data_IF_754744445167
#
_entry.id   IF_754744445167
#
_cell.length_a   1.000
_cell.length_b   1.000
_cell.length_c   1.000
_cell.angle_alpha   90.00
_cell.angle_beta   90.00
_cell.angle_gamma   90.00
#
_symmetry.space_group_name_H-M   'P 1'
#
loop_
_entity.id
_entity.type
_entity.pdbx_description
1 polymer ?
#
# COMPACT_ATOMS: atom_id res chain seq x y z
N UNK A 1 3.34 44.90 22.18
CA UNK A 1 2.02 44.25 23.65
C UNK A 1 0.66 44.15 22.39
N UNK A 2 0.51 44.72 20.86
CA UNK A 2 -0.35 44.39 20.08
C UNK A 2 0.20 43.40 19.04
N UNK A 3 1.13 43.06 19.22
CA UNK A 3 2.33 42.07 18.53
C UNK A 3 2.02 40.50 19.06
N UNK A 4 2.31 40.21 20.29
CA UNK A 4 1.89 39.30 21.18
C UNK A 4 0.34 38.67 21.38
N UNK A 5 -0.86 39.75 20.96
CA UNK A 5 -2.09 39.40 21.32
C UNK A 5 -2.20 38.04 19.82
N UNK A 6 -1.74 39.22 18.74
CA UNK A 6 -1.54 38.59 17.50
C UNK A 6 -1.59 36.94 17.03
N UNK A 7 -0.24 36.85 17.57
CA UNK A 7 0.15 35.52 17.77
C UNK A 7 -0.36 34.11 18.52
N UNK A 8 -0.79 34.97 19.92
CA UNK A 8 -1.57 33.94 20.97
C UNK A 8 -2.65 33.14 20.16
N UNK A 9 -3.59 34.65 19.65
CA UNK A 9 -5.02 34.15 18.69
C UNK A 9 -4.75 33.23 17.11
N UNK A 10 -3.54 33.19 16.36
CA UNK A 10 -3.11 32.20 15.48
C UNK A 10 -2.57 30.88 16.15
N UNK A 11 -2.14 31.00 17.30
CA UNK A 11 -1.65 29.59 17.97
C UNK A 11 -2.84 28.91 18.16
N UNK A 12 -3.97 29.50 19.18
CA UNK A 12 -4.96 29.14 19.70
C UNK A 12 -5.75 28.64 18.53
N UNK A 13 -6.02 29.21 17.03
CA UNK A 13 -6.70 28.69 15.55
C UNK A 13 -5.90 27.55 15.37
N UNK A 14 -4.82 27.26 15.45
CA UNK A 14 -4.19 26.29 15.31
C UNK A 14 -4.22 24.99 15.43
N UNK A 15 -4.40 25.33 17.07
CA UNK A 15 -4.82 23.96 18.31
C UNK A 15 -6.05 23.93 18.50
N UNK A 16 -7.39 24.26 18.01
CA UNK A 16 -8.16 24.21 18.14
C UNK A 16 -9.32 23.39 16.77
N UNK A 17 -8.36 23.31 15.90
CA UNK A 17 -8.66 22.48 14.48
C UNK A 17 -8.35 20.94 14.32
N UNK A 18 -7.95 20.66 14.85
CA UNK A 18 -7.62 18.65 14.66
C UNK A 18 -9.18 18.15 14.98
N UNK A 19 -10.02 18.25 13.41
CA UNK A 19 -11.22 17.62 13.22
C UNK A 19 -10.62 15.98 14.19
N UNK A 20 -11.95 15.85 15.35
CA UNK A 20 -11.75 14.54 15.82
C UNK A 20 -12.91 13.70 14.64
N UNK A 21 -11.51 13.36 14.01
CA UNK A 21 -12.29 12.41 12.70
C UNK A 21 -12.94 11.07 13.72
N UNK A 22 -14.50 10.69 13.41
CA UNK A 22 -14.41 9.46 14.30
C UNK A 22 -13.47 8.70 14.17
N UNK A 23 -13.32 8.16 14.97
CA UNK A 23 -12.51 7.07 14.74
C UNK A 23 -13.67 5.83 14.94
N UNK A 24 -13.91 5.21 13.53
CA UNK A 24 -14.60 4.41 12.64
C UNK A 24 -14.69 3.18 13.49
N UNK A 25 -15.16 3.26 14.69
CA UNK A 25 -15.83 1.88 15.90
C UNK A 25 -16.44 0.90 14.87
N UNK A 26 -17.26 0.98 13.92
CA UNK A 26 -17.59 0.43 12.89
C UNK A 26 -16.81 -0.43 12.45
N UNK A 27 -15.64 0.43 11.86
CA UNK A 27 -14.88 -0.88 10.56
C UNK A 27 -14.03 -1.94 11.48
N UNK A 28 -14.19 -2.04 12.17
CA UNK A 28 -13.27 -3.04 13.17
C UNK A 28 -14.42 -4.27 13.53
N UNK A 29 -15.66 -4.61 13.08
CA UNK A 29 -16.37 -5.98 13.13
C UNK A 29 -15.31 -6.97 12.34
N UNK A 30 -15.66 -8.01 12.55
CA UNK A 30 -15.56 -9.14 11.98
C UNK A 30 -16.25 -9.78 10.59
N UNK A 31 -17.58 -8.58 10.81
CA UNK A 31 -18.28 -9.34 9.41
C UNK A 31 -17.49 -8.36 8.50
N UNK A 32 -16.98 -7.28 8.93
CA UNK A 32 -16.07 -5.79 7.74
C UNK A 32 -14.38 -6.16 7.65
N UNK A 33 -14.68 -7.52 7.34
CA UNK A 33 -13.05 -8.44 7.00
C UNK A 33 -12.78 -8.09 5.24
N UNK A 34 -12.09 -7.57 5.21
CA UNK A 34 -11.53 -6.85 3.53
C UNK A 34 -11.29 -8.28 2.90
N UNK A 35 -11.57 -8.57 1.61
CA UNK A 35 -11.48 -9.58 0.73
C UNK A 35 -9.47 -8.79 0.43
N UNK A 36 -8.37 -9.68 0.22
CA UNK A 36 -7.38 -9.53 -0.25
C UNK A 36 -7.59 -10.36 -1.40
N UNK A 37 -6.88 -9.70 -2.78
CA UNK A 37 -7.23 -10.02 -3.82
C UNK A 37 -5.48 -10.56 -4.70
N UNK A 38 -5.13 -11.59 -4.72
CA UNK A 38 -4.00 -12.24 -5.09
C UNK A 38 -4.49 -12.24 -6.83
N UNK A 39 -3.89 -11.02 -7.58
CA UNK A 39 -4.35 -10.76 -8.89
C UNK A 39 -3.37 -11.64 -10.54
N UNK A 40 -2.33 -12.44 -10.04
CA UNK A 40 -1.40 -13.57 -10.90
C UNK A 40 -2.35 -14.61 -10.56
N UNK A 41 -2.40 -14.98 -9.52
CA UNK A 41 -2.97 -16.31 -8.96
C UNK A 41 -4.45 -16.49 -8.88
N UNK A 42 -5.34 -15.35 -9.04
CA UNK A 42 -6.74 -15.34 -8.73
C UNK A 42 -7.72 -16.16 -7.83
N UNK A 43 -6.51 -15.97 -6.59
CA UNK A 43 -6.90 -16.54 -5.17
C UNK A 43 -7.51 -15.40 -4.53
N UNK A 44 -8.62 -15.37 -3.98
CA UNK A 44 -9.24 -13.82 -2.71
C UNK A 44 -9.31 -14.70 -1.55
N UNK A 45 -8.34 -14.63 -0.44
CA UNK A 45 -8.42 -14.26 0.84
C UNK A 45 -9.02 -13.40 1.81
N UNK A 46 -9.70 -14.02 2.69
CA UNK A 46 -10.29 -12.92 3.63
C UNK A 46 -9.44 -12.60 4.64
N UNK A 47 -9.33 -11.52 4.90
CA UNK A 47 -8.30 -11.22 6.24
C UNK A 47 -8.41 -11.38 7.24
N UNK A 48 -7.74 -12.72 8.30
CA UNK A 48 -8.29 -12.47 9.46
C UNK A 48 -9.02 -11.96 10.72
N UNK A 49 -7.88 -10.16 10.35
CA UNK A 49 -8.58 -9.11 11.28
C UNK A 49 -9.44 -7.99 10.57
N UNK A 50 -10.66 -8.07 11.16
CA UNK A 50 -11.36 -5.99 10.77
C UNK A 50 -10.18 -5.05 10.37
N UNK A 51 -10.22 -4.68 9.05
CA UNK A 51 -9.72 -3.43 9.11
C UNK A 51 -10.67 -2.30 8.05
N UNK A 52 -10.39 -1.44 8.08
CA UNK A 52 -10.87 -0.32 7.87
C UNK A 52 -10.35 -0.13 5.78
N UNK A 53 -10.99 0.66 5.48
CA UNK A 53 -11.13 1.03 4.10
C UNK A 53 -9.21 1.23 3.50
N UNK A 54 -8.75 2.19 4.25
CA UNK A 54 -7.79 2.45 4.25
C UNK A 54 -6.67 1.17 4.74
N UNK A 55 -7.02 0.48 5.68
CA UNK A 55 -5.93 -1.06 6.01
C UNK A 55 -6.04 -2.00 4.87
N UNK A 56 -7.56 -2.04 4.47
CA UNK A 56 -7.52 -3.13 3.37
C UNK A 56 -6.84 -2.92 1.81
N UNK A 57 -6.82 -1.90 1.62
CA UNK A 57 -5.55 -0.90 0.56
C UNK A 57 -4.57 -1.43 0.53
N UNK A 58 -4.38 -1.41 1.85
CA UNK A 58 -2.54 -1.95 2.15
C UNK A 58 -2.70 -2.76 1.94
N UNK A 59 -2.99 -3.75 2.59
CA UNK A 59 -3.50 -5.41 2.23
C UNK A 59 -3.27 -6.05 0.70
N UNK A 60 -4.06 -5.31 0.17
CA UNK A 60 -4.49 -5.82 -0.98
C UNK A 60 -3.21 -4.98 -1.98
N UNK A 61 -2.39 -3.91 -2.01
CA UNK A 61 -1.24 -3.68 -2.75
C UNK A 61 0.04 -4.81 -1.89
N UNK A 62 -0.06 -5.09 -0.93
CA UNK A 62 0.92 -6.30 -0.29
C UNK A 62 0.55 -7.69 -1.34
N UNK A 63 -0.46 -7.79 -1.17
CA UNK A 63 -0.83 -9.41 -1.66
C UNK A 63 -0.52 -9.36 -3.11
N UNK A 64 -0.83 -8.12 -4.01
CA UNK A 64 -0.35 -8.10 -5.56
C UNK A 64 1.31 -8.05 -5.08
N UNK A 65 1.88 -7.49 -4.66
CA UNK A 65 3.22 -7.44 -4.24
C UNK A 65 3.92 -8.88 -4.43
N UNK A 66 3.83 -9.64 -3.41
CA UNK A 66 3.61 -10.92 -3.25
C UNK A 66 3.64 -11.60 -4.35
N UNK A 67 2.35 -12.00 -4.94
CA UNK A 67 2.36 -12.77 -5.94
C UNK A 67 2.62 -12.10 -7.42
N UNK A 68 3.16 -10.81 -7.52
CA UNK A 68 4.26 -10.57 -8.45
C UNK A 68 5.60 -10.98 -8.50
N UNK A 69 5.67 -10.64 -7.42
CA UNK A 69 7.41 -11.28 -6.73
C UNK A 69 7.68 -12.78 -6.94
N UNK A 70 6.57 -13.59 -6.67
CA UNK A 70 6.71 -14.94 -6.73
C UNK A 70 6.72 -15.37 -8.56
N UNK A 71 6.10 -14.63 -8.72
CA UNK A 71 6.25 -14.95 -10.44
C UNK A 71 7.64 -14.32 -11.21
N UNK A 72 8.03 -13.66 -10.48
CA UNK A 72 9.62 -12.78 -10.56
C UNK A 72 10.51 -13.86 -10.17
N UNK A 73 10.09 -14.12 -9.28
CA UNK A 73 11.49 -15.20 -8.96
C UNK A 73 11.11 -16.88 -9.35
N UNK A 74 9.90 -17.28 -9.97
CA UNK A 74 10.22 -18.15 -11.26
C UNK A 74 10.95 -18.11 -12.38
N UNK A 75 10.92 -16.73 -13.14
CA UNK A 75 11.32 -16.64 -13.86
C UNK A 75 12.84 -16.38 -13.61
N UNK A 76 13.56 -15.88 -12.41
CA UNK A 76 15.05 -15.70 -12.49
C UNK A 76 15.06 -17.41 -11.91
N UNK A 77 14.78 -18.15 -11.39
CA UNK A 77 15.30 -19.71 -10.99
C UNK A 77 15.14 -20.12 -12.54
N UNK A 78 14.61 -20.39 -13.46
CA UNK A 78 14.25 -20.53 -14.73
C UNK A 78 15.71 -19.71 -15.27
N UNK A 79 16.14 -18.76 -15.35
CA UNK A 79 16.87 -17.86 -16.01
C UNK A 79 18.72 -18.89 -15.61
N UNK A 80 18.33 -19.11 -13.82
CA UNK A 80 19.73 -19.37 -13.73
C UNK A 80 19.75 -20.98 -13.63
N UNK A 81 18.79 -21.72 -14.24
CA UNK A 81 19.14 -23.01 -14.60
C UNK A 81 20.66 -22.94 -15.95
N UNK A 82 20.42 -21.94 -16.54
CA UNK A 82 21.27 -21.91 -18.13
C UNK A 82 22.33 -20.76 -17.94
N UNK A 83 21.77 -20.14 -17.42
CA UNK A 83 22.73 -18.49 -17.32
C UNK A 83 23.52 -17.86 -16.12
N UNK A 84 24.44 -17.34 -16.26
CA UNK A 84 24.99 -16.74 -14.71
C UNK A 84 23.83 -15.83 -14.40
N UNK A 85 23.82 -15.35 -12.88
CA UNK A 85 23.30 -14.67 -12.32
C UNK A 85 23.34 -13.34 -12.71
N UNK A 86 24.52 -12.76 -13.58
CA UNK A 86 24.53 -11.39 -14.27
C UNK A 86 23.88 -11.50 -15.39
N UNK A 87 23.59 -12.11 -16.37
CA UNK A 87 22.99 -12.18 -17.59
C UNK A 87 21.06 -11.97 -16.82
N UNK A 88 21.00 -12.70 -16.05
CA UNK A 88 19.71 -13.12 -15.35
C UNK A 88 19.24 -11.61 -14.74
N UNK A 89 19.98 -10.78 -14.49
CA UNK A 89 19.78 -9.43 -13.70
C UNK A 89 18.83 -8.43 -14.43
N UNK A 90 18.50 -7.92 -15.56
CA UNK A 90 17.80 -7.74 -16.27
C UNK A 90 16.61 -7.82 -16.26
N UNK A 91 16.28 -9.21 -16.06
CA UNK A 91 14.65 -9.76 -16.30
C UNK A 91 14.47 -9.56 -14.73
N UNK A 92 15.34 -9.79 -13.41
CA UNK A 92 14.81 -9.20 -12.10
C UNK A 92 14.61 -8.00 -12.01
N UNK A 93 15.40 -6.85 -12.74
CA UNK A 93 15.31 -5.03 -12.58
C UNK A 93 13.66 -5.03 -13.43
N UNK A 94 13.43 -5.36 -14.57
CA UNK A 94 12.61 -5.62 -15.55
C UNK A 94 11.18 -6.09 -14.57
N UNK A 95 11.05 -7.11 -14.09
CA UNK A 95 10.17 -7.39 -12.92
C UNK A 95 9.24 -7.03 -11.89
N UNK A 96 10.96 -6.62 -10.89
CA UNK A 96 10.35 -5.27 -9.80
C UNK A 96 9.90 -4.16 -10.76
N UNK A 97 10.11 -3.06 -11.89
CA UNK A 97 9.41 -2.19 -12.37
C UNK A 97 7.90 -2.33 -12.28
N UNK A 98 7.85 -3.43 -12.80
CA UNK A 98 6.46 -4.02 -13.52
C UNK A 98 5.53 -4.41 -11.92
N UNK A 99 6.09 -4.74 -11.10
CA UNK A 99 5.28 -4.83 -9.56
C UNK A 99 5.29 -3.23 -9.40
N UNK A 100 6.05 -2.48 -9.19
CA UNK A 100 6.14 -1.60 -8.71
C UNK A 100 4.70 -0.09 -9.63
N UNK A 101 4.65 -0.65 -11.26
CA UNK A 101 3.71 -0.09 -11.54
C UNK A 101 2.44 -0.54 -11.13
N UNK A 102 2.28 -1.73 -11.30
CA UNK A 102 0.58 -2.49 -10.88
C UNK A 102 0.39 -2.77 -9.74
N UNK A 103 1.32 -2.78 -8.73
CA UNK A 103 0.91 -2.54 -7.63
C UNK A 103 0.39 -1.68 -6.50
N UNK A 104 1.98 -0.58 -6.81
CA UNK A 104 1.11 0.80 -5.98
C UNK A 104 -0.13 1.49 -6.05
N UNK A 105 -0.59 1.57 -7.53
CA UNK A 105 -2.17 2.18 -7.29
C UNK A 105 -3.25 0.95 -6.58
N UNK A 106 -3.45 -0.32 -6.08
CA UNK A 106 -3.59 -1.13 -5.59
C UNK A 106 -4.10 -0.67 -3.77
N UNK A 107 -2.63 0.15 -3.71
CA UNK A 107 -2.79 1.22 -2.03
C UNK A 107 -3.56 1.98 -1.47
N UNK A 108 -4.31 2.49 -3.12
CA UNK A 108 -5.33 3.39 -2.66
C UNK A 108 -4.92 4.93 -3.64
N UNK A 109 -6.32 5.42 -4.22
CA UNK A 109 -6.34 6.38 -5.56
C UNK A 109 -5.02 7.69 -5.15
N UNK A 110 -4.97 7.73 -3.93
CA UNK A 110 -3.61 8.92 -3.41
C UNK A 110 -2.71 8.65 -3.20
N UNK A 111 -2.25 7.42 -3.28
CA UNK A 111 -0.81 7.13 -3.72
C UNK A 111 -0.29 7.86 -4.77
N UNK A 112 -0.47 7.64 -5.99
CA UNK A 112 -0.54 7.93 -7.31
C UNK A 112 0.10 9.61 -7.43
N UNK A 113 -1.12 10.16 -6.81
CA UNK A 113 -0.71 11.44 -6.43
C UNK A 113 -0.43 12.17 -5.14
N UNK A 114 0.79 11.39 -4.62
CA UNK A 114 1.54 12.24 -3.38
C UNK A 114 2.67 11.86 -3.98
N UNK A 115 3.34 10.95 -4.86
CA UNK A 115 4.98 9.95 -5.22
C UNK A 115 5.63 11.55 -6.11
N UNK A 116 5.47 12.56 -6.23
CA UNK A 116 6.37 13.67 -6.77
C UNK A 116 7.66 13.60 -6.27
#
# INVERSE_FOLDING_TARGET
MRFLAAIALAAAALLGAEPLAPAAAGEYSYDNRPAVTFPKSNVVRVSPYPAGKRAASVWNADACWRDCTADCNWRMAACLRSNDADECRPYLDACDRSCQRSCRTRGGPLLGFLDF
#
